data_IF_228194752459
#
_entry.id   IF_228194752459
#
_cell.length_a   1.000
_cell.length_b   1.000
_cell.length_c   1.000
_cell.angle_alpha   90.00
_cell.angle_beta   90.00
_cell.angle_gamma   90.00
#
_symmetry.space_group_name_H-M   'P 1'
#
loop_
_entity.id
_entity.type
_entity.pdbx_description
1 polymer ?
#
# COMPACT_ATOMS: atom_id res chain seq x y z
N UNK A 1 -2.69 4.76 -24.01
CA UNK A 1 -2.72 4.20 -22.78
C UNK A 1 -3.43 2.81 -22.33
N UNK A 2 -3.09 1.94 -21.98
CA UNK A 2 -3.77 0.65 -21.87
C UNK A 2 -4.24 1.03 -20.13
N UNK A 3 -5.90 1.05 -20.04
CA UNK A 3 -6.02 1.62 -18.97
C UNK A 3 -6.24 -0.01 -17.72
N UNK A 4 -5.72 -1.16 -18.16
CA UNK A 4 -5.33 -2.20 -17.42
C UNK A 4 -3.79 -2.01 -16.77
N UNK A 5 -3.03 -1.63 -17.73
CA UNK A 5 -1.85 -0.82 -16.85
C UNK A 5 -1.46 -0.12 -15.55
N UNK A 6 -2.53 0.68 -15.61
CA UNK A 6 -3.01 1.85 -14.28
C UNK A 6 -3.06 1.19 -13.15
N UNK A 7 -3.77 -0.54 -13.36
CA UNK A 7 -4.23 -1.54 -11.87
C UNK A 7 -2.89 -2.06 -11.66
N UNK A 8 -1.89 -2.30 -11.87
CA UNK A 8 -0.64 -3.39 -12.02
C UNK A 8 0.44 -2.90 -10.85
N UNK A 9 0.92 -3.32 -10.48
CA UNK A 9 1.50 -3.48 -9.16
C UNK A 9 3.06 -4.03 -9.57
N UNK A 10 3.96 -3.47 -9.70
CA UNK A 10 5.33 -4.36 -11.09
C UNK A 10 4.65 -5.62 -11.95
N UNK A 11 3.84 -4.83 -12.62
CA UNK A 11 3.08 -6.68 -13.60
C UNK A 11 1.74 -7.29 -13.29
N UNK A 12 1.79 -6.98 -11.65
CA UNK A 12 1.13 -8.36 -10.95
C UNK A 12 -0.52 -7.18 -10.77
N UNK A 13 -1.33 -8.13 -11.03
CA UNK A 13 -3.03 -7.30 -10.51
C UNK A 13 -4.00 -8.37 -9.50
N UNK A 14 -3.64 -9.52 -9.29
CA UNK A 14 -4.09 -10.15 -8.72
C UNK A 14 -3.52 -9.43 -7.08
N UNK A 15 -4.24 -9.71 -5.97
CA UNK A 15 -4.11 -9.13 -4.73
C UNK A 15 -3.22 -9.80 -4.11
N UNK A 16 -2.70 -11.52 -4.27
CA UNK A 16 -2.25 -12.77 -3.80
C UNK A 16 -1.03 -12.10 -3.90
N UNK A 17 -0.72 -11.76 -5.44
CA UNK A 17 0.72 -11.39 -6.31
C UNK A 17 1.35 -10.15 -5.42
N UNK A 18 0.16 -9.06 -5.72
CA UNK A 18 1.07 -7.65 -4.96
C UNK A 18 1.28 -8.10 -3.54
N UNK A 19 0.75 -8.94 -2.79
CA UNK A 19 0.86 -8.68 -1.66
C UNK A 19 2.05 -9.64 -1.41
N UNK A 20 2.71 -10.77 -2.15
CA UNK A 20 3.70 -11.27 -2.15
C UNK A 20 4.86 -10.44 -2.54
N UNK A 21 5.26 -9.71 -3.50
CA UNK A 21 5.79 -8.67 -3.86
C UNK A 21 6.21 -7.91 -3.02
N UNK A 22 5.31 -7.46 -1.85
CA UNK A 22 5.59 -5.97 -0.71
C UNK A 22 5.93 -7.05 0.32
N UNK A 23 5.86 -8.49 0.63
CA UNK A 23 6.10 -9.35 1.36
C UNK A 23 7.42 -8.99 1.24
N UNK A 24 8.24 -9.53 -0.10
CA UNK A 24 8.94 -9.68 -0.52
C UNK A 24 9.94 -8.34 -0.29
N UNK A 25 9.94 -7.11 -0.62
CA UNK A 25 10.64 -6.31 -0.98
C UNK A 25 10.61 -5.64 0.92
N UNK A 26 9.49 -5.68 1.84
CA UNK A 26 9.73 -5.53 3.41
C UNK A 26 10.87 -6.73 3.97
N UNK A 27 11.08 -8.05 3.37
CA UNK A 27 12.05 -8.53 4.08
C UNK A 27 13.35 -8.61 3.25
N UNK A 28 13.35 -8.26 1.63
CA UNK A 28 14.67 -8.25 1.61
C UNK A 28 15.43 -6.60 1.81
N UNK A 29 14.79 -6.00 2.27
CA UNK A 29 15.91 -4.71 2.52
C UNK A 29 15.85 -4.28 4.14
N UNK A 30 16.81 -4.24 4.80
CA UNK A 30 16.87 -3.83 6.00
C UNK A 30 16.04 -2.91 6.21
N UNK A 31 15.94 -1.47 5.56
CA UNK A 31 15.47 -0.35 5.31
C UNK A 31 14.59 -0.20 4.02
N UNK A 32 13.48 0.57 4.51
CA UNK A 32 12.77 1.02 2.93
C UNK A 32 13.57 2.00 2.22
N UNK A 33 13.56 2.12 1.06
CA UNK A 33 14.04 3.07 0.10
C UNK A 33 12.53 4.40 -0.35
N UNK A 34 12.83 5.22 -0.54
CA UNK A 34 11.93 6.73 -0.64
C UNK A 34 11.35 5.93 -1.95
N UNK A 35 12.20 5.70 -3.06
CA UNK A 35 11.35 5.41 -4.17
C UNK A 35 10.16 4.31 -4.31
N UNK A 36 10.71 3.30 -3.59
CA UNK A 36 9.83 1.84 -3.15
C UNK A 36 8.33 2.50 -2.37
N UNK A 37 8.69 3.02 -1.55
CA UNK A 37 7.34 3.75 -0.69
C UNK A 37 6.45 4.53 -1.31
N UNK A 38 7.05 5.11 -2.28
CA UNK A 38 6.64 6.18 -2.98
C UNK A 38 5.33 5.32 -4.32
N UNK A 39 6.25 4.33 -4.48
CA UNK A 39 5.44 3.43 -5.34
C UNK A 39 4.26 2.75 -4.85
N UNK A 40 4.63 2.54 -3.93
CA UNK A 40 3.30 1.88 -3.04
C UNK A 40 2.16 2.66 -2.23
N UNK A 41 2.78 3.59 -2.32
CA UNK A 41 1.52 4.75 -1.88
C UNK A 41 0.80 5.14 -3.13
N UNK A 42 1.52 5.52 -4.35
CA UNK A 42 0.57 5.65 -5.41
C UNK A 42 -0.27 4.25 -6.27
N UNK A 43 0.42 3.97 -6.07
CA UNK A 43 -0.77 2.20 -6.48
C UNK A 43 -1.73 1.95 -5.25
N UNK A 44 -1.24 2.10 -4.02
CA UNK A 44 -2.62 2.11 -3.36
C UNK A 44 -3.72 3.74 -3.56
N UNK A 45 -3.00 4.65 -3.49
CA UNK A 45 -3.90 5.84 -4.29
C UNK A 45 -4.89 5.35 -5.70
N UNK A 46 -4.30 5.17 -6.32
CA UNK A 46 -4.71 4.58 -7.96
C UNK A 46 -5.58 3.74 -7.52
N UNK A 47 -5.90 2.87 -6.64
CA UNK A 47 -6.72 1.39 -6.22
C UNK A 47 -8.09 2.40 -5.82
N UNK A 48 -7.80 3.27 -5.10
CA UNK A 48 -9.05 3.98 -4.42
C UNK A 48 -9.51 4.81 -5.17
N UNK A 49 -8.51 5.58 -6.25
CA UNK A 49 -9.11 6.40 -7.16
C UNK A 49 -10.09 5.64 -8.48
N UNK A 50 -9.44 4.13 -8.63
CA UNK A 50 -10.53 3.60 -9.32
C UNK A 50 -11.47 3.04 -8.57
N UNK A 51 -11.84 3.38 -7.27
CA UNK A 51 -12.99 2.49 -6.76
C UNK A 51 -13.00 0.99 -6.24
N UNK A 52 -11.63 0.38 -6.35
CA UNK A 52 -11.18 -0.64 -6.34
C UNK A 52 -10.80 -0.61 -4.23
N UNK A 53 -12.09 -0.54 -3.48
CA UNK A 53 -11.68 -0.21 -1.88
C UNK A 53 -11.62 -1.30 -1.54
N UNK A 54 -11.70 -2.98 -1.89
CA UNK A 54 -11.42 -4.30 -1.34
C UNK A 54 -10.09 -4.31 -1.27
N UNK A 55 -9.45 -4.58 -2.56
CA UNK A 55 -8.04 -4.56 -2.76
C UNK A 55 -7.14 -3.40 -1.87
N UNK A 56 -7.61 -2.27 -1.77
CA UNK A 56 -6.30 -1.46 -1.02
C UNK A 56 -7.17 -1.76 0.01
N UNK A 57 -8.15 -2.07 1.05
CA UNK A 57 -8.40 -2.23 2.48
C UNK A 57 -7.63 -3.29 2.38
N UNK A 58 -7.66 -4.97 1.74
CA UNK A 58 -7.14 -6.14 2.02
C UNK A 58 -5.58 -5.31 2.22
N UNK A 59 -5.25 -4.63 1.59
CA UNK A 59 -3.24 -4.58 1.28
C UNK A 59 -3.09 -3.51 2.62
N UNK A 60 -4.11 -2.51 3.10
CA UNK A 60 -4.12 -2.05 4.11
C UNK A 60 -3.36 -2.36 5.27
N UNK A 61 -4.73 -3.48 5.35
CA UNK A 61 -4.79 -3.86 6.73
C UNK A 61 -3.47 -4.97 7.09
N UNK A 62 -2.99 -5.87 5.76
CA UNK A 62 -1.69 -6.22 5.79
C UNK A 62 -0.89 -5.20 6.49
N UNK A 63 -0.35 -3.93 5.69
CA UNK A 63 0.79 -3.05 5.87
C UNK A 63 0.37 -2.47 7.28
N UNK A 64 -0.90 -2.24 7.55
CA UNK A 64 -0.73 -2.34 9.57
C UNK A 64 -0.34 -3.14 10.32
N UNK A 65 -0.23 -4.03 10.19
CA UNK A 65 -0.17 -5.58 10.73
C UNK A 65 0.97 -5.37 10.78
N UNK A 66 1.58 -5.99 9.52
CA UNK A 66 3.41 -5.36 9.15
C UNK A 66 4.11 -4.39 10.15
N UNK A 67 3.54 -3.38 10.00
CA UNK A 67 4.52 -2.07 10.77
C UNK A 67 4.38 -2.03 12.23
N UNK A 68 2.91 -2.82 12.82
CA UNK A 68 2.97 -3.19 14.06
C UNK A 68 3.70 -4.05 14.98
N UNK A 69 4.14 -5.04 13.78
CA UNK A 69 5.21 -6.36 13.97
C UNK A 69 6.39 -5.84 13.81
N UNK A 70 6.93 -4.91 13.19
CA UNK A 70 7.77 -4.24 12.38
C UNK A 70 9.12 -3.94 13.79
N UNK A 71 10.49 -4.66 13.90
CA UNK A 71 11.45 -4.29 14.80
C UNK A 71 12.17 -3.14 14.36
N UNK A 72 12.70 -2.58 12.82
CA UNK A 72 13.02 -1.54 12.07
C UNK A 72 11.90 -0.55 12.14
N UNK A 73 12.50 0.74 12.95
CA UNK A 73 11.50 1.97 13.15
C UNK A 73 11.78 2.12 12.03
N UNK A 74 12.40 2.88 11.09
CA UNK A 74 12.56 3.11 9.59
C UNK A 74 11.06 2.14 8.71
N UNK A 75 11.48 0.94 8.89
CA UNK A 75 10.34 0.20 7.68
C UNK A 75 8.69 0.98 8.77
N UNK A 76 8.71 0.58 10.29
CA UNK A 76 7.19 0.74 11.07
C UNK A 76 7.07 2.56 10.97
N UNK A 77 8.12 3.57 10.97
CA UNK A 77 7.43 4.36 10.34
C UNK A 77 6.80 4.96 8.69
N UNK A 78 7.81 3.98 7.75
CA UNK A 78 7.27 4.40 6.42
C UNK A 78 6.15 3.57 6.07
N UNK A 79 5.94 2.20 7.02
CA UNK A 79 4.37 1.96 6.63
C UNK A 79 3.23 2.25 7.11
N UNK A 80 3.67 3.33 8.40
CA UNK A 80 2.72 3.75 8.94
C UNK A 80 2.63 5.49 7.89
N UNK A 81 3.31 5.63 7.67
CA UNK A 81 3.14 7.13 6.90
C UNK A 81 2.50 6.62 5.50
N UNK A 82 2.80 5.09 4.64
CA UNK A 82 2.19 5.09 3.71
C UNK A 82 0.71 4.68 4.02
N UNK A 83 0.17 4.33 5.46
CA UNK A 83 -1.44 4.10 5.63
C UNK A 83 -2.40 5.57 6.08
N UNK A 84 -1.31 5.76 6.66
CA UNK A 84 -1.76 7.17 7.01
C UNK A 84 -2.37 8.06 5.60
N UNK A 85 -1.12 8.11 4.66
CA UNK A 85 -1.78 9.28 3.86
C UNK A 85 -2.78 8.60 2.89
N UNK A 86 -2.57 7.15 2.28
CA UNK A 86 -3.66 6.18 2.12
C UNK A 86 -4.93 6.81 2.46
N UNK A 87 -5.13 6.29 4.12
CA UNK A 87 -6.33 7.12 5.07
C UNK A 87 -6.71 8.50 4.50
N UNK A 88 -5.73 9.52 4.37
CA UNK A 88 -6.22 10.71 4.73
C UNK A 88 -6.74 10.92 2.93
N UNK A 89 -6.55 10.12 1.80
CA UNK A 89 -7.17 10.35 0.02
C UNK A 89 -8.11 9.52 0.20
N UNK A 90 -8.56 8.48 1.18
CA UNK A 90 -9.90 7.95 1.08
C UNK A 90 -11.06 8.96 1.67
N UNK A 91 -10.62 9.41 3.31
CA UNK A 91 -11.34 10.28 3.68
C UNK A 91 -11.97 11.54 2.80
N UNK A 92 -10.90 11.69 1.97
CA UNK A 92 -10.81 13.46 1.24
C UNK A 92 -11.52 12.33 0.14
N UNK A 93 -11.56 11.34 -1.02
CA UNK A 93 -12.30 10.37 -1.54
C UNK A 93 -13.61 10.54 -1.59
N UNK A 94 -14.47 9.78 0.10
CA UNK A 94 -15.39 9.51 0.32
C UNK A 94 -15.66 9.89 1.89
N UNK A 95 -15.34 10.78 2.29
CA UNK A 95 -15.29 11.46 3.92
C UNK A 95 -15.71 10.22 4.46
N UNK A 96 -14.50 9.49 4.56
CA UNK A 96 -14.66 8.78 5.78
C UNK A 96 -13.60 7.11 5.93
N UNK A 97 -12.82 6.76 7.00
CA UNK A 97 -11.80 6.17 7.04
C UNK A 97 -12.47 4.72 7.38
N UNK A 98 -10.84 4.15 6.67
CA UNK A 98 -10.91 2.52 6.83
C UNK A 98 -10.71 2.01 8.56
N UNK A 99 -11.17 0.63 8.98
CA UNK A 99 -10.92 0.60 10.42
C UNK A 99 -10.13 -0.65 10.15
N UNK A 100 -8.73 -0.18 10.32
CA UNK A 100 -7.35 -1.10 9.88
C UNK A 100 -7.05 -1.94 11.25
#
# INVERSE_FOLDING_TARGET
EDPLEDLTFCGASSLSDVRKLMKEWIMSCSEPQEADVSMVTEYLIKLIQNRNLEQAFSLLKFLTRRSKSESSSRWRDSLFNITACVQNVIDACYGATLKL
#
